data_IF_923346941621
#
_entry.id   IF_923346941621
#
_cell.length_a   1.000
_cell.length_b   1.000
_cell.length_c   1.000
_cell.angle_alpha   90.00
_cell.angle_beta   90.00
_cell.angle_gamma   90.00
#
_symmetry.space_group_name_H-M   'P 1'
#
loop_
_entity.id
_entity.type
_entity.pdbx_description
1 polymer ?
#
# COMPACT_ATOMS: atom_id res chain seq x y z
N UNK A 1 -11.42 19.95 -7.70
CA UNK A 1 -12.01 18.22 -7.78
C UNK A 1 -11.37 17.32 -6.87
N UNK A 2 -11.56 16.43 -5.89
CA UNK A 2 -10.85 15.85 -4.55
C UNK A 2 -10.40 14.60 -5.58
N UNK A 3 -9.08 14.55 -5.90
CA UNK A 3 -8.80 12.64 -6.54
C UNK A 3 -8.34 11.93 -5.47
N UNK A 4 -9.06 10.74 -5.86
CA UNK A 4 -9.09 9.79 -4.43
C UNK A 4 -7.61 8.75 -5.07
N UNK A 5 -6.63 8.55 -4.13
CA UNK A 5 -5.40 7.92 -4.42
C UNK A 5 -5.80 6.55 -4.17
N UNK A 6 -5.87 5.39 -4.43
CA UNK A 6 -5.69 3.95 -3.88
C UNK A 6 -4.20 3.39 -4.52
N UNK A 7 -3.60 2.86 -3.59
CA UNK A 7 -2.41 1.89 -3.58
C UNK A 7 -2.68 0.68 -3.70
N UNK A 8 -2.16 0.05 -4.35
CA UNK A 8 -2.07 -1.73 -4.58
C UNK A 8 -1.00 -2.11 -4.97
N UNK A 9 -0.71 -3.65 -3.77
CA UNK A 9 0.48 -3.69 -3.66
C UNK A 9 0.46 -5.54 -3.89
N UNK A 10 0.31 -5.76 -5.08
CA UNK A 10 0.41 -7.44 -5.53
C UNK A 10 1.96 -7.95 -5.47
N UNK A 11 1.55 -9.39 -4.60
CA UNK A 11 3.28 -10.23 -4.79
C UNK A 11 4.43 -9.47 -4.25
N UNK A 12 4.33 -8.11 -3.46
CA UNK A 12 5.55 -8.15 -2.69
C UNK A 12 6.06 -8.81 -1.51
N UNK A 13 6.71 -9.76 -1.71
CA UNK A 13 7.37 -10.38 -0.60
C UNK A 13 8.08 -10.14 0.57
N UNK A 14 8.93 -8.93 0.45
CA UNK A 14 9.09 -8.23 1.54
C UNK A 14 8.37 -7.69 2.34
N UNK A 15 8.11 -8.09 3.85
CA UNK A 15 7.40 -6.99 4.71
C UNK A 15 7.98 -5.88 4.65
N UNK A 16 9.08 -5.66 5.09
CA UNK A 16 9.70 -4.78 4.69
C UNK A 16 9.33 -3.17 4.34
N UNK A 17 9.54 -3.62 2.59
CA UNK A 17 8.81 -2.64 1.98
C UNK A 17 7.60 -2.77 1.78
N UNK A 18 6.64 -3.30 2.11
CA UNK A 18 5.16 -3.62 2.34
C UNK A 18 4.95 -2.25 3.95
N UNK A 19 5.89 -2.11 4.61
CA UNK A 19 5.87 -1.25 5.52
C UNK A 19 5.95 -0.08 5.42
N UNK A 20 7.11 0.05 4.04
CA UNK A 20 7.42 1.15 4.05
C UNK A 20 6.49 2.21 2.92
N UNK A 21 6.27 1.16 2.27
CA UNK A 21 4.79 1.53 1.19
C UNK A 21 3.73 1.99 2.42
N UNK A 22 2.64 1.68 3.45
CA UNK A 22 2.02 2.73 4.22
C UNK A 22 2.17 3.64 4.34
N UNK A 23 3.69 3.57 4.84
CA UNK A 23 4.01 5.51 4.79
C UNK A 23 3.96 6.28 3.72
N UNK A 24 4.56 5.85 2.79
CA UNK A 24 4.20 6.59 1.31
C UNK A 24 2.46 6.57 1.70
N UNK A 25 1.42 5.48 1.42
CA UNK A 25 0.49 5.91 1.67
C UNK A 25 -0.19 6.83 2.46
N UNK A 26 0.01 6.62 3.56
CA UNK A 26 -0.24 8.21 4.66
C UNK A 26 0.48 9.36 4.04
N UNK A 27 1.62 9.54 3.88
CA UNK A 27 1.78 10.45 2.80
C UNK A 27 1.04 11.17 1.95
N UNK A 28 0.95 10.50 0.81
CA UNK A 28 -0.33 10.91 0.02
C UNK A 28 -0.96 11.33 0.30
N UNK A 29 -1.82 10.58 1.24
CA UNK A 29 -3.52 10.45 1.77
C UNK A 29 -3.95 9.55 0.88
N UNK A 30 -3.50 8.61 0.70
CA UNK A 30 -4.04 7.46 0.22
C UNK A 30 -5.57 6.85 1.02
N UNK A 31 -6.95 7.03 0.06
CA UNK A 31 -8.14 6.21 1.01
C UNK A 31 -7.89 4.84 1.07
N UNK A 32 -7.41 4.25 -0.04
CA UNK A 32 -7.10 2.47 0.27
C UNK A 32 -5.85 2.19 0.32
N UNK A 33 -5.37 1.22 0.98
CA UNK A 33 -4.33 0.32 0.14
C UNK A 33 -4.77 -1.13 0.44
N UNK A 34 -4.40 -2.06 -0.68
CA UNK A 34 -4.87 -3.14 -1.03
C UNK A 34 -3.40 -4.13 -1.18
N UNK A 35 -3.71 -5.42 -0.35
CA UNK A 35 -2.60 -6.06 -0.57
C UNK A 35 -3.10 -7.18 -1.53
N UNK A 36 -2.69 -8.10 -1.96
CA UNK A 36 -2.89 -8.96 -2.84
C UNK A 36 -1.87 -9.97 -3.20
N UNK A 37 -2.03 -11.61 -3.32
CA UNK A 37 -1.31 -12.20 -3.59
C UNK A 37 -0.84 -13.03 -2.43
N UNK A 38 0.72 -13.47 -2.20
CA UNK A 38 0.92 -13.70 -1.42
C UNK A 38 2.11 -12.47 -0.54
N UNK A 39 1.71 -11.22 -0.99
CA UNK A 39 2.57 -10.04 0.22
C UNK A 39 2.13 -10.23 1.54
N UNK A 40 2.86 -9.91 2.02
CA UNK A 40 2.64 -9.97 3.73
C UNK A 40 1.50 -9.55 4.08
N UNK A 41 0.18 -9.76 5.21
CA UNK A 41 -0.23 -9.04 5.59
C UNK A 41 0.22 -8.07 7.11
N UNK A 42 -0.42 -7.32 7.69
CA UNK A 42 -0.10 -7.13 9.33
C UNK A 42 -0.99 -8.25 9.70
#
# INVERSE_FOLDING_TARGET
>A
MNKKIYLILPNIRSAHNVGAMFRVADCFGAEKVFLSGYTPTP
#
